data_IF_506337932889
#
_entry.id   IF_506337932889
#
_cell.length_a   1.000
_cell.length_b   1.000
_cell.length_c   1.000
_cell.angle_alpha   90.00
_cell.angle_beta   90.00
_cell.angle_gamma   90.00
#
_symmetry.space_group_name_H-M   'P 1'
#
loop_
_entity.id
_entity.type
_entity.pdbx_description
1 polymer ?
#
# COMPACT_ATOMS: atom_id res chain seq x y z
N UNK A 1 0.33 11.82 33.89
CA UNK A 1 -0.26 10.76 34.11
C UNK A 1 0.63 10.02 34.77
N UNK A 2 2.75 9.27 34.91
CA UNK A 2 2.71 8.35 35.47
C UNK A 2 2.85 8.56 36.85
N UNK A 3 3.47 10.17 37.41
CA UNK A 3 3.32 11.14 38.99
C UNK A 3 2.11 11.27 39.35
N UNK A 4 1.05 11.11 38.56
CA UNK A 4 -0.16 11.34 39.23
C UNK A 4 -0.26 9.22 39.44
N UNK A 5 -0.72 8.39 39.29
CA UNK A 5 -0.51 7.30 39.11
C UNK A 5 0.48 7.10 40.51
N UNK A 6 1.22 7.27 40.87
CA UNK A 6 2.77 7.27 41.83
C UNK A 6 2.09 8.25 43.07
N UNK A 7 1.11 9.18 42.60
CA UNK A 7 0.85 9.76 44.00
C UNK A 7 -0.64 8.80 44.33
N UNK A 8 -1.65 8.61 43.57
CA UNK A 8 -2.45 7.80 44.30
C UNK A 8 -2.18 6.28 44.61
N UNK A 9 -0.93 5.60 44.38
CA UNK A 9 -0.21 5.00 44.95
C UNK A 9 -0.08 4.85 46.15
N UNK A 10 0.74 6.21 46.44
CA UNK A 10 0.89 6.15 48.00
C UNK A 10 -0.16 7.07 48.65
N UNK A 11 -1.10 7.31 48.18
CA UNK A 11 -2.55 7.64 48.86
C UNK A 11 -3.73 6.37 48.93
N UNK A 12 -2.77 5.14 48.76
CA UNK A 12 -4.04 3.80 48.64
C UNK A 12 -4.93 3.68 47.76
N UNK A 13 -4.65 4.36 46.94
CA UNK A 13 -6.08 4.59 46.01
C UNK A 13 -5.71 3.19 44.86
N UNK A 14 -5.57 2.51 45.15
CA UNK A 14 -4.76 1.49 44.06
C UNK A 14 -5.27 1.37 42.15
N UNK A 15 -6.84 1.17 42.59
CA UNK A 15 -7.59 1.08 41.30
C UNK A 15 -7.41 2.89 40.71
N UNK A 16 -7.24 3.44 40.93
CA UNK A 16 -6.52 4.65 40.61
C UNK A 16 -5.99 4.76 39.80
N UNK A 17 -4.75 4.35 40.66
CA UNK A 17 -3.19 4.28 40.52
C UNK A 17 -3.09 3.31 39.17
N UNK A 18 -3.61 1.97 39.33
CA UNK A 18 -3.61 1.05 37.71
C UNK A 18 -4.08 1.70 36.83
N UNK A 19 -5.37 2.35 36.34
CA UNK A 19 -5.91 3.45 35.84
C UNK A 19 -5.02 4.35 34.80
N UNK A 20 -4.46 5.03 35.79
CA UNK A 20 -3.46 6.17 35.64
C UNK A 20 -2.30 5.39 34.51
N UNK A 21 -1.56 4.76 35.23
CA UNK A 21 -0.67 3.47 35.07
C UNK A 21 -1.25 2.91 32.97
N UNK A 22 -2.42 2.25 33.21
CA UNK A 22 -3.20 1.55 32.36
C UNK A 22 -2.97 2.60 31.06
N UNK A 23 -3.32 3.98 31.24
CA UNK A 23 -3.52 5.25 30.33
C UNK A 23 -2.05 5.38 29.26
N UNK A 24 -0.63 5.11 30.08
CA UNK A 24 0.55 5.31 29.41
C UNK A 24 0.40 4.22 28.52
N UNK A 25 0.28 3.15 28.97
CA UNK A 25 0.30 1.63 27.94
C UNK A 25 -0.67 2.15 27.05
N UNK A 26 -1.79 2.88 26.74
CA UNK A 26 -2.31 2.64 25.64
C UNK A 26 -1.82 3.89 24.91
N UNK A 27 -1.75 5.14 25.42
CA UNK A 27 -1.48 6.20 24.61
C UNK A 27 0.11 6.50 24.18
N UNK A 28 0.88 6.00 25.08
CA UNK A 28 1.94 6.07 24.96
C UNK A 28 3.09 4.41 25.06
N UNK A 29 2.59 3.92 24.13
CA UNK A 29 3.54 2.21 24.38
C UNK A 29 4.93 2.38 24.60
N UNK A 30 5.99 3.22 24.32
CA UNK A 30 6.98 3.57 23.81
C UNK A 30 7.82 3.84 25.00
N UNK A 31 6.86 5.06 25.84
CA UNK A 31 7.55 6.05 26.61
C UNK A 31 8.76 5.34 27.39
N UNK A 32 9.03 5.86 28.19
CA UNK A 32 10.02 5.19 28.88
C UNK A 32 9.65 4.80 30.53
N UNK A 33 8.33 6.37 30.63
CA UNK A 33 7.40 5.77 31.72
C UNK A 33 6.75 4.80 31.59
N UNK A 34 6.18 4.49 30.49
CA UNK A 34 5.48 3.16 30.39
C UNK A 34 5.77 1.88 30.70
N UNK A 35 7.01 1.83 30.83
CA UNK A 35 7.63 0.31 31.25
C UNK A 35 7.83 0.87 32.57
N UNK A 36 8.13 1.57 33.18
CA UNK A 36 8.34 1.75 34.98
C UNK A 36 6.71 1.75 35.10
N UNK A 37 5.64 2.26 35.07
CA UNK A 37 4.00 1.77 34.74
C UNK A 37 3.59 0.38 34.81
N UNK A 38 4.21 -0.18 34.05
CA UNK A 38 4.06 -1.48 33.70
C UNK A 38 4.25 -2.22 34.99
N UNK A 39 6.16 -2.16 35.41
CA UNK A 39 6.58 -2.82 36.44
C UNK A 39 5.99 -2.44 37.57
N UNK A 40 5.41 -1.03 37.87
CA UNK A 40 4.36 -0.92 39.00
C UNK A 40 3.05 -1.79 39.13
N UNK A 41 2.84 -1.93 37.74
CA UNK A 41 1.04 -2.54 37.53
C UNK A 41 1.09 -3.89 38.04
N UNK A 42 2.54 -4.31 37.67
CA UNK A 42 2.66 -5.55 38.51
C UNK A 42 2.62 -5.83 39.51
N UNK A 43 3.12 -5.04 40.33
CA UNK A 43 3.45 -4.82 41.82
C UNK A 43 1.89 -4.97 42.39
N UNK A 44 1.20 -4.50 41.75
CA UNK A 44 -0.18 -3.58 42.16
C UNK A 44 -1.41 -4.93 42.47
N UNK A 45 -1.21 -5.58 40.77
CA UNK A 45 -1.66 -6.66 40.72
C UNK A 45 -2.13 -7.61 41.53
N UNK A 46 -0.90 -7.91 42.67
CA UNK A 46 -0.85 -8.50 43.49
C UNK A 46 -1.34 -8.41 45.06
N UNK A 47 -1.91 -7.17 44.63
CA UNK A 47 -3.19 -6.61 45.87
C UNK A 47 -4.37 -7.08 46.01
N UNK A 48 -4.77 -7.75 47.13
CA UNK A 48 -6.19 -8.04 46.99
C UNK A 48 -7.43 -7.27 46.41
N UNK A 49 -7.25 -5.78 47.12
CA UNK A 49 -8.27 -5.11 46.87
C UNK A 49 -8.42 -4.44 45.83
N UNK A 50 -7.40 -5.23 44.67
CA UNK A 50 -7.23 -4.34 43.24
C UNK A 50 -8.40 -5.11 42.26
N UNK A 51 -9.33 -4.01 41.39
CA UNK A 51 -10.29 -4.67 40.37
C UNK A 51 -9.02 -4.19 39.09
N UNK A 52 -9.05 -5.49 38.53
CA UNK A 52 -8.08 -5.11 37.25
C UNK A 52 -9.70 -5.71 36.40
N UNK A 53 -9.89 -4.81 35.14
CA UNK A 53 -10.68 -4.58 34.43
C UNK A 53 -9.63 -5.24 32.78
N UNK A 54 -10.01 -5.89 31.70
CA UNK A 54 -9.40 -5.70 30.90
C UNK A 54 -9.75 -4.60 29.81
N UNK A 55 -9.12 -4.60 29.18
CA UNK A 55 -8.70 -3.62 28.09
C UNK A 55 -10.13 -3.67 27.12
N UNK A 56 -10.85 -2.70 26.79
CA UNK A 56 -12.08 -2.64 25.68
C UNK A 56 -11.47 -2.53 24.29
N UNK A 57 -12.35 -2.58 23.31
CA UNK A 57 -12.17 -3.12 21.98
C UNK A 57 -11.11 -1.00 21.55
N UNK A 58 -11.59 -0.56 22.04
CA UNK A 58 -11.79 0.98 21.74
C UNK A 58 -9.99 1.13 21.91
N UNK A 59 -10.20 0.83 23.13
CA UNK A 59 -8.27 0.95 24.48
C UNK A 59 -7.54 0.28 23.32
N UNK A 60 -7.66 -1.33 23.61
CA UNK A 60 -7.11 -1.80 22.54
C UNK A 60 -6.01 -1.54 21.01
N UNK A 61 -7.85 -0.89 20.27
CA UNK A 61 -7.32 -0.10 18.84
C UNK A 61 -6.84 0.81 18.97
N UNK A 62 -6.69 2.42 20.17
CA UNK A 62 -5.84 3.27 20.43
C UNK A 62 -4.85 2.75 20.52
N UNK A 63 -3.97 1.66 21.37
CA UNK A 63 -2.65 1.39 21.65
C UNK A 63 -1.94 0.43 20.54
N UNK A 64 -3.14 -0.48 19.78
CA UNK A 64 -2.06 -0.68 18.31
C UNK A 64 -1.91 0.29 17.30
N UNK A 65 -2.66 1.36 17.35
CA UNK A 65 -2.00 2.56 16.29
C UNK A 65 -0.97 2.91 16.72
N UNK A 66 -1.01 3.37 18.02
CA UNK A 66 0.54 3.76 18.31
C UNK A 66 1.67 2.78 17.92
N UNK A 67 1.17 1.48 18.96
CA UNK A 67 2.29 0.70 18.35
C UNK A 67 2.62 0.35 16.99
N UNK A 68 1.60 0.67 15.65
CA UNK A 68 1.85 0.53 14.33
C UNK A 68 2.36 1.92 14.03
N UNK A 69 2.59 2.99 14.66
CA UNK A 69 2.76 4.33 14.48
C UNK A 69 4.88 4.05 14.38
N UNK A 70 4.76 3.16 15.75
CA UNK A 70 5.69 2.86 15.90
C UNK A 70 6.71 1.64 15.70
N UNK A 71 6.43 0.85 14.52
CA UNK A 71 6.35 -0.29 14.06
C UNK A 71 6.66 -1.35 14.77
N UNK A 72 6.06 -1.23 15.86
CA UNK A 72 6.54 -2.26 16.85
C UNK A 72 5.65 -3.09 16.11
N UNK A 73 5.95 -4.21 15.29
CA UNK A 73 4.43 -5.09 14.59
C UNK A 73 4.96 -6.36 15.38
N UNK A 74 5.85 -6.80 16.14
CA UNK A 74 5.70 -7.99 16.93
C UNK A 74 4.74 -7.97 18.03
N UNK A 75 4.29 -6.78 18.85
CA UNK A 75 3.26 -6.32 20.12
C UNK A 75 1.86 -6.39 19.02
N UNK A 76 2.23 -5.42 17.84
CA UNK A 76 0.70 -5.66 17.54
C UNK A 76 0.06 -7.10 17.23
N UNK A 77 0.70 -7.82 16.85
CA UNK A 77 0.74 -9.26 16.33
C UNK A 77 0.13 -10.20 17.72
N UNK A 78 0.91 -10.37 18.64
CA UNK A 78 0.76 -10.88 19.88
C UNK A 78 -0.61 -9.79 20.48
N UNK A 79 -1.33 -8.59 20.87
CA UNK A 79 -2.34 -8.08 21.02
C UNK A 79 -2.93 -8.94 20.76
N UNK A 80 -3.73 -8.39 19.26
CA UNK A 80 -4.67 -9.08 18.11
C UNK A 80 -4.73 -10.66 18.68
N UNK A 81 -3.61 -11.36 18.46
CA UNK A 81 -3.89 -12.64 18.64
C UNK A 81 -4.44 -12.80 19.84
N UNK A 82 -4.34 -12.25 20.67
CA UNK A 82 -4.43 -12.71 22.49
C UNK A 82 -6.49 -11.98 21.99
N UNK A 83 -6.45 -11.46 21.51
CA UNK A 83 -7.94 -11.13 21.56
C UNK A 83 -8.53 -12.13 21.10
N UNK A 84 -8.04 -12.52 19.63
CA UNK A 84 -8.64 -13.33 18.86
C UNK A 84 -9.00 -15.06 19.76
N UNK A 85 -8.26 -15.14 20.52
CA UNK A 85 -8.42 -16.09 21.93
C UNK A 85 -9.83 -16.18 22.45
N UNK A 86 -10.40 -15.09 22.62
CA UNK A 86 -11.29 -15.01 23.86
C UNK A 86 -12.79 -14.66 22.50
N UNK A 87 -12.56 -14.23 21.35
CA UNK A 87 -13.46 -13.10 20.76
C UNK A 87 -13.01 -13.65 19.14
N UNK A 88 -14.11 -14.63 18.84
CA UNK A 88 -14.28 -15.50 17.13
C UNK A 88 -14.16 -14.21 16.30
N UNK A 89 -15.18 -13.09 16.65
CA UNK A 89 -15.38 -11.57 15.73
C UNK A 89 -15.25 -10.46 16.08
N UNK A 90 -13.97 -9.50 15.28
CA UNK A 90 -13.30 -8.90 16.11
C UNK A 90 -13.77 -7.27 14.87
N UNK A 91 -13.66 -6.13 15.64
CA UNK A 91 -13.62 -4.75 14.17
C UNK A 91 -13.24 -4.92 13.36
N UNK A 92 -13.65 -4.62 11.65
CA UNK A 92 -13.32 -5.32 10.99
C UNK A 92 -11.61 -4.16 10.82
N UNK A 93 -10.83 -3.15 11.78
CA UNK A 93 -9.74 -2.76 11.64
C UNK A 93 -8.67 -3.54 12.47
N UNK A 94 -9.34 -4.41 13.06
CA UNK A 94 -8.23 -5.07 13.79
C UNK A 94 -8.03 -6.14 12.77
N UNK A 95 -8.70 -6.65 12.18
CA UNK A 95 -8.11 -7.33 10.56
C UNK A 95 -6.95 -6.87 9.57
N UNK A 96 -7.20 -5.48 9.14
CA UNK A 96 -6.52 -5.05 8.55
C UNK A 96 -5.18 -4.56 9.39
N UNK A 97 -4.78 -4.09 10.58
CA UNK A 97 -4.01 -3.60 11.72
C UNK A 97 -3.01 -5.24 12.09
N UNK A 98 -3.91 -6.66 11.84
CA UNK A 98 -2.71 -7.56 11.85
C UNK A 98 -2.07 -8.09 10.60
N UNK A 99 -2.82 -7.62 9.92
CA UNK A 99 -2.67 -8.05 7.91
C UNK A 99 -1.47 -7.11 7.88
N UNK A 100 -1.23 -5.61 8.81
CA UNK A 100 -0.54 -4.64 8.27
C UNK A 100 0.71 -5.25 9.25
N UNK A 101 0.81 -5.41 10.65
CA UNK A 101 1.79 -5.96 11.33
C UNK A 101 2.32 -7.02 10.37
N UNK A 102 2.03 -8.16 10.04
CA UNK A 102 2.13 -9.47 9.24
C UNK A 102 2.97 -9.36 8.35
N UNK A 103 2.49 -8.34 7.38
CA UNK A 103 2.98 -7.91 6.11
C UNK A 103 4.80 -6.84 6.27
N UNK A 104 4.52 -6.57 7.41
CA UNK A 104 5.99 -5.52 8.08
C UNK A 104 6.94 -6.49 8.69
N UNK A 105 6.19 -7.76 8.98
CA UNK A 105 7.09 -8.88 9.57
C UNK A 105 7.23 -10.00 8.14
N UNK A 106 7.16 -9.50 7.09
CA UNK A 106 7.78 -9.91 5.75
C UNK A 106 6.52 -11.55 5.88
N UNK A 107 5.83 -11.66 6.65
CA UNK A 107 4.76 -12.83 6.86
C UNK A 107 3.50 -12.55 6.34
N UNK A 108 3.83 -12.65 4.44
CA UNK A 108 2.95 -12.51 3.60
C UNK A 108 1.65 -13.23 3.90
N UNK A 109 1.80 -14.46 3.84
CA UNK A 109 0.90 -15.87 3.87
C UNK A 109 -0.17 -15.57 5.00
N UNK A 110 0.80 -15.04 6.35
CA UNK A 110 -0.09 -14.62 7.30
C UNK A 110 -1.57 -13.33 7.35
N UNK A 111 -0.63 -12.26 6.78
CA UNK A 111 -1.54 -10.75 6.21
C UNK A 111 -2.44 -11.69 5.34
N UNK A 112 -2.46 -12.20 4.01
CA UNK A 112 -3.15 -12.70 3.79
C UNK A 112 -4.65 -13.65 4.40
N UNK A 113 -4.08 -14.25 5.11
CA UNK A 113 -4.77 -14.87 6.17
C UNK A 113 -6.00 -14.40 6.97
N UNK A 114 -5.30 -12.69 7.55
CA UNK A 114 -6.14 -12.29 8.35
C UNK A 114 -7.20 -11.25 7.43
N UNK A 115 -6.91 -10.75 6.08
CA UNK A 115 -7.66 -10.41 5.44
C UNK A 115 -8.61 -11.46 4.88
N UNK A 116 -8.68 -12.96 4.64
CA UNK A 116 -9.51 -13.32 4.30
C UNK A 116 -10.80 -13.78 4.99
N UNK A 117 -10.09 -13.43 6.27
CA UNK A 117 -10.58 -13.69 7.54
C UNK A 117 -12.18 -12.51 6.97
N UNK A 118 -10.88 -11.64 7.59
CA UNK A 118 -12.11 -10.03 7.20
C UNK A 118 -13.21 -10.24 5.85
N UNK A 119 -12.61 -10.80 5.06
CA UNK A 119 -13.41 -11.08 3.86
C UNK A 119 -14.70 -11.65 3.60
N UNK A 120 -14.36 -12.85 5.02
CA UNK A 120 -15.65 -13.97 4.94
C UNK A 120 -16.54 -12.74 6.48
N UNK A 121 -16.01 -12.08 7.11
CA UNK A 121 -16.90 -11.59 8.24
C UNK A 121 -17.63 -10.50 7.98
N UNK A 122 -17.22 -9.82 6.60
CA UNK A 122 -17.35 -8.19 6.33
C UNK A 122 -17.72 -8.42 4.86
N UNK A 123 -18.35 -9.19 4.44
CA UNK A 123 -18.73 -9.30 2.62
C UNK A 123 -18.94 -7.77 2.10
N UNK A 124 -19.30 -7.28 2.54
CA UNK A 124 -20.16 -5.66 1.68
C UNK A 124 -19.33 -4.74 2.35
N UNK A 125 -18.47 -4.88 3.66
CA UNK A 125 -17.72 -3.58 3.71
C UNK A 125 -17.11 -2.44 2.72
N UNK A 126 -16.86 -1.61 3.35
CA UNK A 126 -16.44 -0.52 2.57
C UNK A 126 -14.59 -0.61 2.25
N UNK A 127 -14.34 -1.59 2.60
CA UNK A 127 -12.61 -2.13 2.40
C UNK A 127 -12.52 -3.57 2.21
N UNK A 128 -13.74 -4.01 1.60
CA UNK A 128 -13.86 -5.35 0.58
C UNK A 128 -12.66 -5.21 -0.69
N UNK A 129 -12.92 -4.33 -1.13
CA UNK A 129 -11.73 -3.32 -2.22
C UNK A 129 -10.58 -3.88 -2.37
N UNK A 130 -9.91 -3.21 -0.87
CA UNK A 130 -8.67 -2.73 -0.29
C UNK A 130 -8.11 -4.19 0.19
N UNK A 131 -8.50 -4.67 0.50
CA UNK A 131 -8.23 -6.44 1.23
C UNK A 131 -8.26 -7.15 -0.12
N UNK A 132 -9.03 -7.30 -0.86
CA UNK A 132 -8.92 -7.76 -2.39
C UNK A 132 -7.47 -7.62 -3.02
N UNK A 133 -7.78 -6.06 -3.14
CA UNK A 133 -6.24 -5.55 -3.71
C UNK A 133 -4.71 -6.37 -3.01
N UNK A 134 -4.58 -6.12 -1.91
CA UNK A 134 -3.72 -6.39 -0.92
C UNK A 134 -3.27 -7.32 -0.78
N UNK A 135 -4.32 -8.32 -0.75
CA UNK A 135 -3.91 -10.01 -0.91
C UNK A 135 -3.22 -10.66 -2.59
N UNK A 136 -3.95 -9.65 -3.79
CA UNK A 136 -3.61 -9.36 -5.01
C UNK A 136 -2.23 -9.56 -4.89
N UNK A 137 -1.37 -8.02 -4.44
CA UNK A 137 -0.28 -7.91 -4.35
C UNK A 137 0.17 -8.66 -3.71
N UNK A 138 0.02 -9.10 -2.68
CA UNK A 138 0.84 -10.04 -1.70
C UNK A 138 1.13 -11.35 -2.58
N UNK A 139 0.58 -11.64 -2.93
CA UNK A 139 0.64 -12.91 -4.09
C UNK A 139 1.38 -12.68 -5.00
N UNK A 140 1.41 -11.82 -5.75
CA UNK A 140 1.94 -11.38 -6.89
C UNK A 140 3.93 -11.04 -6.50
N UNK A 141 3.69 -10.33 -5.38
CA UNK A 141 5.14 -9.99 -4.89
C UNK A 141 5.74 -11.72 -4.28
N UNK A 142 5.12 -12.81 -4.06
CA UNK A 142 5.45 -13.91 -3.75
C UNK A 142 5.51 -15.04 -4.73
N UNK A 143 5.21 -14.69 -6.00
CA UNK A 143 5.44 -15.53 -7.92
C UNK A 143 4.33 -16.37 -7.69
N UNK A 144 2.96 -16.46 -6.89
CA UNK A 144 1.98 -16.37 -6.73
C UNK A 144 0.85 -16.38 -7.99
N UNK A 145 1.15 -15.91 -9.12
CA UNK A 145 0.81 -15.00 -9.94
C UNK A 145 -0.67 -15.55 -10.32
N UNK A 146 -1.37 -16.78 -10.88
CA UNK A 146 -2.67 -17.07 -10.73
C UNK A 146 -3.59 -16.89 -9.75
N UNK A 147 -2.86 -16.72 -8.47
CA UNK A 147 -4.02 -16.15 -7.36
C UNK A 147 -3.88 -14.82 -7.12
N UNK A 148 -2.89 -13.94 -7.49
CA UNK A 148 -3.16 -13.05 -7.16
C UNK A 148 -3.21 -12.05 -8.44
N UNK A 149 -3.32 -12.98 -9.77
CA UNK A 149 -4.47 -12.21 -10.78
C UNK A 149 -6.28 -12.21 -9.99
N UNK A 150 -6.50 -13.32 -9.65
CA UNK A 150 -7.73 -13.29 -9.72
C UNK A 150 -8.55 -12.40 -8.66
N UNK A 151 -7.66 -12.26 -7.76
CA UNK A 151 -7.67 -11.33 -6.52
C UNK A 151 -7.94 -9.95 -7.27
N UNK A 152 -6.95 -9.65 -7.60
CA UNK A 152 -6.99 -7.99 -8.77
C UNK A 152 -7.98 -8.20 -9.39
N UNK A 153 -8.56 -9.33 -9.80
CA UNK A 153 -9.63 -8.80 -10.93
C UNK A 153 -11.16 -9.05 -10.17
N UNK A 154 -11.47 -9.62 -8.84
CA UNK A 154 -12.16 -9.33 -7.98
C UNK A 154 -12.59 -7.89 -7.20
N UNK A 155 -10.83 -7.24 -7.79
CA UNK A 155 -11.05 -6.06 -6.83
C UNK A 155 -11.54 -4.86 -7.57
N UNK A 156 -11.50 -4.97 -8.75
CA UNK A 156 -11.89 -4.58 -9.99
C UNK A 156 -13.12 -4.48 -10.44
N UNK A 157 -13.92 -5.29 -10.42
CA UNK A 157 -14.91 -6.32 -10.76
C UNK A 157 -15.86 -6.09 -9.95
N UNK A 158 -15.74 -5.89 -8.46
CA UNK A 158 -16.38 -5.82 -6.95
C UNK A 158 -16.45 -4.14 -6.21
N UNK A 159 -15.60 -3.59 -7.20
CA UNK A 159 -14.92 -2.06 -6.07
C UNK A 159 -15.72 -0.69 -6.74
N UNK A 160 -15.72 0.09 -6.34
CA UNK A 160 -15.92 1.16 -6.13
C UNK A 160 -15.01 2.51 -6.72
N UNK A 161 -13.78 2.18 -5.24
CA UNK A 161 -12.93 2.90 -5.73
C UNK A 161 -11.98 3.16 -7.00
N UNK A 162 -12.06 4.43 -7.75
CA UNK A 162 -11.36 4.62 -9.14
C UNK A 162 -9.63 4.47 -8.90
N UNK A 163 -9.37 4.66 -7.26
CA UNK A 163 -7.92 5.14 -7.15
C UNK A 163 -7.38 3.57 -7.15
N UNK A 164 -8.10 2.24 -6.78
CA UNK A 164 -7.96 1.05 -6.65
C UNK A 164 -7.99 0.37 -7.72
N UNK A 165 -9.31 0.65 -8.35
CA UNK A 165 -9.31 0.11 -9.52
C UNK A 165 -7.75 0.24 -10.68
N UNK A 166 -7.92 1.28 -10.92
CA UNK A 166 -6.65 2.31 -11.56
C UNK A 166 -5.68 1.14 -11.17
N UNK A 167 -5.21 1.22 -9.94
CA UNK A 167 -3.95 0.25 -9.46
C UNK A 167 -3.89 -1.03 -9.55
N UNK A 168 -4.98 -1.88 -9.56
CA UNK A 168 -5.28 -3.06 -9.58
C UNK A 168 -5.51 -3.37 -11.27
N UNK A 169 -5.99 -2.67 -12.02
CA UNK A 169 -5.80 -2.73 -13.53
C UNK A 169 -4.49 -2.41 -14.12
N UNK A 170 -3.37 -1.73 -13.59
CA UNK A 170 -1.99 -1.54 -13.93
C UNK A 170 -1.54 -2.77 -13.41
N UNK A 171 -1.44 -3.18 -12.48
CA UNK A 171 -0.89 -4.36 -11.69
C UNK A 171 -1.15 -5.63 -12.62
N UNK A 172 -2.78 -5.75 -13.46
CA UNK A 172 -3.52 -6.61 -14.23
C UNK A 172 -2.07 -6.89 -15.59
N UNK A 173 -2.60 -5.61 -15.87
CA UNK A 173 -1.09 -5.25 -17.10
C UNK A 173 0.13 -5.93 -17.33
N UNK A 174 0.89 -5.47 -15.61
CA UNK A 174 1.59 -5.77 -15.88
C UNK A 174 2.16 -7.18 -15.47
N UNK A 175 1.32 -7.80 -14.83
CA UNK A 175 1.36 -9.35 -14.59
C UNK A 175 1.35 -9.95 -15.76
N UNK A 176 0.74 -9.54 -17.01
CA UNK A 176 0.86 -10.08 -18.22
C UNK A 176 1.65 -10.26 -18.91
N UNK A 177 2.19 -8.77 -19.00
CA UNK A 177 3.37 -8.19 -19.68
C UNK A 177 4.56 -9.34 -19.33
N UNK A 178 4.50 -9.23 -17.69
CA UNK A 178 5.72 -10.24 -17.24
C UNK A 178 6.04 -11.58 -17.76
N UNK A 179 4.70 -12.34 -18.11
CA UNK A 179 4.41 -13.60 -18.56
C UNK A 179 4.44 -13.44 -20.53
N UNK A 180 4.73 -12.30 -20.91
CA UNK A 180 4.93 -11.93 -22.43
C UNK A 180 3.38 -12.38 -23.18
N UNK A 181 2.68 -11.94 -22.55
CA UNK A 181 1.20 -11.75 -23.51
C UNK A 181 0.93 -10.73 -23.24
N UNK A 182 1.37 -9.77 -24.09
CA UNK A 182 1.27 -8.90 -24.61
C UNK A 182 0.15 -8.10 -25.30
N UNK A 183 -1.20 -9.22 -25.86
CA UNK A 183 -2.54 -9.01 -26.29
C UNK A 183 -3.25 -8.73 -25.09
N UNK A 184 -3.08 -9.21 -23.49
CA UNK A 184 -3.83 -9.20 -22.35
C UNK A 184 -3.28 -7.85 -21.44
N UNK A 185 -1.46 -7.69 -21.59
CA UNK A 185 -1.43 -6.68 -21.01
C UNK A 185 -1.76 -5.10 -21.72
N UNK A 186 -2.31 -5.38 -23.08
CA UNK A 186 -2.46 -4.24 -23.91
C UNK A 186 -3.75 -4.16 -23.56
N UNK A 187 -4.59 -4.62 -23.50
CA UNK A 187 -6.46 -4.71 -22.91
C UNK A 187 -6.40 -4.13 -21.76
N UNK A 188 -5.75 -4.82 -20.76
CA UNK A 188 -5.89 -4.24 -19.70
C UNK A 188 -5.43 -2.26 -19.50
N UNK A 189 -3.86 -1.75 -19.76
CA UNK A 189 -3.49 -0.78 -19.89
C UNK A 189 -4.46 0.23 -20.92
N UNK A 190 -4.84 -0.29 -22.07
CA UNK A 190 -5.88 0.69 -22.82
C UNK A 190 -7.34 0.27 -21.84
N UNK A 191 -7.70 -0.07 -21.19
CA UNK A 191 -8.77 0.15 -20.42
C UNK A 191 -8.18 1.30 -19.38
N UNK A 192 -7.19 1.15 -18.69
CA UNK A 192 -6.63 1.86 -17.75
C UNK A 192 -6.72 3.28 -18.19
N UNK A 193 -6.00 3.19 -19.47
CA UNK A 193 -5.79 4.86 -19.99
C UNK A 193 -6.98 5.63 -20.68
N UNK A 194 -7.87 4.82 -20.93
CA UNK A 194 -9.34 5.13 -21.00
C UNK A 194 -10.10 6.36 -19.85
N UNK A 195 -9.84 5.50 -18.67
CA UNK A 195 -10.31 6.18 -17.59
C UNK A 195 -9.12 6.85 -17.08
N UNK A 196 -9.47 8.36 -17.32
CA UNK A 196 -8.03 9.58 -17.51
C UNK A 196 -7.67 10.17 -16.34
N UNK A 197 -8.26 10.14 -14.88
CA UNK A 197 -7.93 10.72 -13.83
C UNK A 197 -7.18 9.72 -12.87
N UNK A 198 -5.95 10.30 -12.13
CA UNK A 198 -5.11 9.51 -11.38
C UNK A 198 -3.85 9.18 -12.20
N UNK A 199 -2.59 8.82 -11.01
CA UNK A 199 -1.34 8.37 -11.36
C UNK A 199 -0.79 7.35 -12.13
N UNK A 200 -1.39 6.43 -12.72
CA UNK A 200 -1.89 4.64 -13.30
C UNK A 200 -1.88 5.07 -14.53
N UNK A 201 -2.84 5.93 -15.34
CA UNK A 201 -2.81 6.19 -16.31
C UNK A 201 -2.04 6.65 -17.20
N UNK A 202 -1.03 7.78 -16.74
CA UNK A 202 0.15 8.44 -17.01
C UNK A 202 0.78 6.32 -17.14
N UNK A 203 1.62 5.68 -16.13
CA UNK A 203 2.50 4.96 -15.92
C UNK A 203 2.05 3.69 -17.23
N UNK A 204 0.31 3.53 -17.20
CA UNK A 204 -0.14 2.80 -18.82
C UNK A 204 -0.01 3.20 -19.92
N UNK A 205 0.00 4.00 -19.96
CA UNK A 205 0.81 5.53 -21.51
C UNK A 205 2.47 4.74 -21.60
N UNK A 206 2.87 4.77 -20.84
CA UNK A 206 4.25 4.87 -20.55
C UNK A 206 4.49 3.09 -20.97
N UNK A 207 4.06 2.43 -20.54
CA UNK A 207 4.14 0.77 -20.73
C UNK A 207 3.40 0.42 -21.73
N UNK A 208 2.29 1.22 -22.35
CA UNK A 208 1.43 1.02 -23.86
C UNK A 208 3.07 1.55 -24.83
N UNK A 209 3.40 2.21 -24.86
CA UNK A 209 4.54 2.82 -25.44
C UNK A 209 5.84 1.62 -25.65
N UNK A 210 6.25 1.14 -24.56
CA UNK A 210 7.48 0.65 -24.29
C UNK A 210 7.15 -0.48 -24.72
N UNK A 211 6.28 -1.30 -24.84
CA UNK A 211 5.62 -3.09 -25.08
C UNK A 211 5.46 -2.09 -26.56
N UNK A 212 5.16 -1.95 -27.27
CA UNK A 212 5.03 -1.79 -28.52
C UNK A 212 6.43 -1.37 -29.29
N UNK A 213 7.24 0.00 -28.91
CA UNK A 213 8.32 -0.28 -29.08
C UNK A 213 9.06 -1.62 -28.73
N UNK A 214 9.12 -2.38 -28.73
CA UNK A 214 10.41 -3.40 -27.91
C UNK A 214 9.54 -4.36 -28.92
N UNK A 215 8.36 -4.90 -29.26
CA UNK A 215 7.65 -5.55 -30.43
C UNK A 215 7.69 -5.00 -31.34
N UNK A 216 8.44 -3.90 -32.33
CA UNK A 216 8.56 -3.36 -33.02
C UNK A 216 7.61 -2.66 -34.16
N UNK A 217 6.25 -2.59 -32.77
CA UNK A 217 5.16 -1.57 -33.35
C UNK A 217 5.45 0.31 -32.88
N UNK A 218 6.42 0.29 -34.15
CA UNK A 218 6.75 1.72 -33.92
C UNK A 218 6.06 2.61 -33.78
N UNK A 219 4.65 2.66 -35.11
CA UNK A 219 3.57 3.83 -35.05
C UNK A 219 3.13 3.87 -33.67
N UNK A 220 2.37 2.52 -33.23
CA UNK A 220 2.00 2.49 -31.99
C UNK A 220 2.49 3.36 -30.75
N UNK A 221 3.86 2.57 -30.69
CA UNK A 221 5.00 3.12 -29.97
C UNK A 221 4.96 4.84 -29.82
N UNK A 222 5.08 5.32 -31.01
CA UNK A 222 5.20 6.70 -31.23
C UNK A 222 3.55 7.16 -30.68
N UNK A 223 2.62 6.75 -31.00
CA UNK A 223 1.60 7.15 -30.69
C UNK A 223 1.36 7.50 -29.32
N UNK A 224 1.43 6.51 -27.99
CA UNK A 224 1.29 6.66 -26.90
C UNK A 224 2.31 7.43 -25.99
N UNK A 225 3.49 7.17 -26.60
CA UNK A 225 4.21 8.24 -25.92
C UNK A 225 4.14 9.54 -26.26
N UNK A 226 3.75 9.86 -27.47
CA UNK A 226 3.40 11.53 -27.66
C UNK A 226 1.88 11.89 -26.89
N UNK A 227 1.21 10.52 -27.17
CA UNK A 227 -0.09 10.72 -25.79
C UNK A 227 -0.11 11.35 -24.62
N UNK A 228 1.04 10.23 -24.01
CA UNK A 228 1.61 10.71 -22.56
C UNK A 228 2.13 11.75 -22.75
N UNK A 229 3.22 12.67 -23.58
CA UNK A 229 3.52 13.88 -23.52
C UNK A 229 2.33 14.74 -23.16
N UNK A 230 1.60 14.64 -23.95
CA UNK A 230 0.17 15.54 -24.16
C UNK A 230 -0.81 15.51 -23.17
N UNK A 231 -0.54 14.51 -22.57
CA UNK A 231 -1.53 14.47 -21.40
C UNK A 231 -1.25 14.79 -20.02
N UNK A 232 0.30 14.49 -19.96
CA UNK A 232 0.59 14.38 -18.63
C UNK A 232 2.54 15.41 -18.84
N UNK A 233 2.21 16.50 -19.29
CA UNK A 233 3.35 17.55 -19.84
C UNK A 233 4.43 17.67 -18.51
N UNK A 234 4.10 17.68 -17.17
CA UNK A 234 5.01 17.59 -16.30
C UNK A 234 4.64 16.26 -15.43
N UNK A 235 4.44 14.98 -16.13
CA UNK A 235 4.28 13.51 -15.60
C UNK A 235 5.60 13.32 -15.56
N UNK A 236 5.64 12.26 -14.64
CA UNK A 236 6.81 11.28 -14.36
C UNK A 236 7.14 10.92 -15.50
N UNK A 237 6.37 10.48 -16.39
CA UNK A 237 7.18 10.06 -17.36
C UNK A 237 7.36 11.21 -18.73
N UNK A 238 7.25 12.35 -18.45
CA UNK A 238 7.02 13.26 -19.67
C UNK A 238 8.25 13.29 -20.42
N UNK A 239 9.41 13.15 -19.85
CA UNK A 239 10.90 13.74 -20.52
C UNK A 239 10.93 12.46 -21.25
N UNK A 240 10.96 10.97 -20.53
CA UNK A 240 11.73 9.78 -21.03
C UNK A 240 10.48 9.35 -22.19
N UNK A 241 8.87 9.80 -21.78
CA UNK A 241 7.75 9.50 -23.26
C UNK A 241 7.93 10.66 -24.92
N UNK A 242 8.62 11.50 -24.50
CA UNK A 242 9.55 12.45 -25.72
C UNK A 242 10.69 11.69 -26.06
N UNK A 243 11.55 11.23 -25.60
CA UNK A 243 13.11 10.62 -26.02
C UNK A 243 12.29 9.48 -26.67
N UNK A 244 11.39 8.10 -26.24
CA UNK A 244 11.43 7.47 -27.00
C UNK A 244 10.01 7.62 -28.10
N UNK A 245 9.37 8.74 -28.04
CA UNK A 245 8.62 9.00 -29.19
C UNK A 245 9.73 9.44 -30.35
N UNK A 246 10.74 10.42 -30.24
CA UNK A 246 11.72 10.56 -30.90
C UNK A 246 12.64 9.35 -31.00
N UNK A 247 12.70 8.25 -30.75
CA UNK A 247 13.47 6.81 -31.22
C UNK A 247 12.39 6.27 -31.74
N UNK A 248 11.26 5.98 -31.26
CA UNK A 248 10.05 5.45 -32.33
C UNK A 248 9.97 6.46 -33.94
N UNK A 249 10.18 8.08 -33.72
CA UNK A 249 10.07 8.43 -34.93
C UNK A 249 11.17 8.33 -36.16
N UNK A 250 12.90 7.78 -35.08
CA UNK A 250 13.70 7.70 -36.20
C UNK A 250 13.37 6.11 -36.56
N UNK A 251 12.91 4.95 -36.07
CA UNK A 251 12.46 3.77 -36.83
C UNK A 251 11.73 3.57 -37.36
N UNK A 252 10.50 4.80 -37.53
CA UNK A 252 9.84 4.80 -39.05
C UNK A 252 10.32 5.85 -39.81
N UNK A 253 11.65 6.10 -39.79
CA UNK A 253 12.35 6.82 -40.62
C UNK A 253 12.14 8.63 -40.87
N UNK A 254 10.89 8.92 -39.76
CA UNK A 254 10.75 10.07 -39.75
C UNK A 254 11.51 11.16 -39.13
N UNK A 255 13.36 11.47 -39.86
CA UNK A 255 14.30 11.96 -39.14
C UNK A 255 14.18 13.04 -38.82
N UNK A 256 13.78 13.90 -39.38
CA UNK A 256 13.66 15.28 -39.36
C UNK A 256 12.72 16.02 -38.27
N UNK A 257 11.27 15.19 -37.94
CA UNK A 257 10.61 15.11 -36.59
C UNK A 257 11.53 14.52 -35.17
N UNK A 258 12.20 13.73 -35.59
CA UNK A 258 13.08 12.71 -34.21
C UNK A 258 13.92 13.61 -34.10
N UNK A 259 14.56 14.51 -34.28
CA UNK A 259 15.57 15.56 -34.25
C UNK A 259 15.08 16.57 -33.62
N UNK A 260 13.91 17.19 -34.08
CA UNK A 260 13.29 18.25 -33.49
C UNK A 260 12.74 17.77 -32.26
N UNK A 261 12.10 16.60 -32.10
CA UNK A 261 11.68 16.18 -30.52
C UNK A 261 13.17 15.96 -29.73
N UNK A 262 14.20 15.69 -29.98
CA UNK A 262 15.41 15.22 -29.39
C UNK A 262 16.17 16.89 -28.79
N UNK A 263 16.10 17.54 -29.89
CA UNK A 263 16.30 19.29 -29.64
C UNK A 263 15.41 19.47 -28.20
N UNK A 264 13.95 19.28 -28.36
CA UNK A 264 13.12 19.83 -27.19
C UNK A 264 13.52 19.07 -26.16
N UNK A 265 13.89 17.81 -26.23
CA UNK A 265 14.22 16.96 -24.87
C UNK A 265 15.77 17.86 -24.02
N UNK A 266 16.42 17.40 -25.03
CA UNK A 266 17.85 18.07 -24.71
C UNK A 266 17.28 19.60 -24.19
N UNK A 267 16.77 20.61 -24.66
CA UNK A 267 16.86 21.94 -24.13
C UNK A 267 15.32 22.25 -22.71
N UNK A 268 14.56 21.25 -22.73
CA UNK A 268 13.68 21.21 -21.55
C UNK A 268 14.47 20.29 -20.16
N UNK A 269 15.01 19.78 -20.52
CA UNK A 269 15.59 18.86 -19.49
C UNK A 269 17.33 18.68 -19.47
N UNK A 270 18.14 19.38 -19.95
CA UNK A 270 18.95 19.37 -20.05
C UNK A 270 19.85 18.44 -19.02
N UNK A 271 19.60 18.57 -17.79
CA UNK A 271 20.92 18.01 -16.57
C UNK A 271 20.09 16.09 -16.30
N UNK A 272 19.19 15.94 -17.47
CA UNK A 272 18.81 14.97 -16.88
C UNK A 272 19.29 13.62 -18.09
N UNK A 273 18.92 11.88 -17.37
CA UNK A 273 19.91 11.47 -18.38
C UNK A 273 18.86 11.20 -19.82
N UNK A 274 18.12 11.50 -19.64
CA UNK A 274 17.01 11.25 -21.46
C UNK A 274 17.39 12.96 -21.97
N UNK A 275 17.45 13.62 -21.55
CA UNK A 275 18.00 15.18 -22.23
C UNK A 275 19.52 15.23 -22.41
N UNK A 276 20.28 14.57 -21.90
CA UNK A 276 21.76 14.48 -22.00
C UNK A 276 21.62 13.34 -23.53
N UNK A 277 21.49 12.29 -23.77
CA UNK A 277 21.11 11.41 -24.80
C UNK A 277 20.71 11.83 -25.63
N UNK A 278 19.54 12.42 -25.81
CA UNK A 278 19.19 13.05 -27.14
C UNK A 278 19.96 14.73 -27.18
N UNK A 279 20.96 15.10 -26.93
CA UNK A 279 22.17 15.59 -27.37
C UNK A 279 23.24 14.96 -28.37
N UNK A 280 23.46 13.98 -27.86
CA UNK A 280 24.26 13.02 -28.37
C UNK A 280 24.15 12.61 -30.00
#
# INVERSE_FOLDING_TARGET
IYHQGYLYQKSKLFNNAYNHYRTLQIYFPKNQLTQKAKEEMKKLAKVEQIKIEPLLLDEHERRIKELLYDVEYHQVVSEVSEILKTQNFLPANFYFYLAKAQKGLRKRNLSNAALRKFLKHYPDHRRTQEALFTIGRNLWNTGYYRDGLKYFEKSVDEGTDHTLINQALFFIGKMHEEKKRYPQANKYYTKLVKKLDGDYPERALWQLGWMNYTTENFQKAYDYFTESTVKYPSGLFAESSMFWSAKSAEKLKHKELAQKIFQTVNTAYPYTYYGIRAGE
#
